data_IF_054943816065
#
_entry.id   IF_054943816065
#
_cell.length_a   1.000
_cell.length_b   1.000
_cell.length_c   1.000
_cell.angle_alpha   90.00
_cell.angle_beta   90.00
_cell.angle_gamma   90.00
#
_symmetry.space_group_name_H-M   'P 1'
#
loop_
_entity.id
_entity.type
_entity.pdbx_description
1 polymer ?
#
# COMPACT_ATOMS: atom_id res chain seq x y z
N UNK A 1 -36.90 -22.75 -38.18
CA UNK A 1 -36.96 -23.18 -36.83
C UNK A 1 -35.84 -22.52 -36.26
N UNK A 2 -34.49 -22.33 -36.48
CA UNK A 2 -33.21 -22.31 -36.21
C UNK A 2 -32.95 -20.58 -35.77
N UNK A 3 -33.50 -20.10 -36.86
CA UNK A 3 -33.07 -18.66 -37.04
C UNK A 3 -32.88 -17.75 -36.10
N UNK A 4 -33.50 -17.57 -34.63
CA UNK A 4 -33.76 -16.76 -33.57
C UNK A 4 -32.48 -17.06 -32.73
N UNK A 5 -32.42 -18.74 -33.05
CA UNK A 5 -31.10 -19.20 -32.45
C UNK A 5 -29.28 -18.85 -32.67
N UNK A 6 -29.42 -19.22 -34.34
CA UNK A 6 -28.39 -18.62 -35.00
C UNK A 6 -27.69 -16.71 -34.35
N UNK A 7 -28.95 -15.89 -34.85
CA UNK A 7 -29.05 -14.44 -34.11
C UNK A 7 -28.27 -14.20 -32.75
N UNK A 8 -28.75 -15.00 -31.95
CA UNK A 8 -28.56 -14.88 -30.75
C UNK A 8 -27.35 -15.69 -30.33
N UNK A 9 -26.42 -16.61 -30.98
CA UNK A 9 -25.14 -17.05 -30.67
C UNK A 9 -24.12 -16.44 -31.53
N UNK A 10 -24.81 -15.41 -32.38
CA UNK A 10 -23.83 -14.25 -33.13
C UNK A 10 -23.50 -12.85 -32.24
N UNK A 11 -24.86 -12.94 -31.68
CA UNK A 11 -24.96 -11.84 -30.55
C UNK A 11 -23.60 -11.86 -29.20
N UNK A 12 -23.89 -13.08 -29.07
CA UNK A 12 -23.24 -13.75 -27.87
C UNK A 12 -22.04 -13.96 -28.10
N UNK A 13 -21.30 -14.71 -29.73
CA UNK A 13 -20.31 -14.16 -29.82
C UNK A 13 -19.56 -13.09 -30.07
N UNK A 14 -19.96 -11.76 -30.74
CA UNK A 14 -19.76 -10.93 -30.61
C UNK A 14 -19.61 -10.20 -29.08
N UNK A 15 -20.29 -10.20 -28.18
CA UNK A 15 -20.13 -9.97 -26.84
C UNK A 15 -18.68 -10.52 -26.28
N UNK A 16 -18.57 -11.74 -26.43
CA UNK A 16 -17.26 -12.74 -25.93
C UNK A 16 -16.04 -12.03 -26.46
N UNK A 17 -16.20 -11.76 -28.13
CA UNK A 17 -15.34 -10.94 -28.15
C UNK A 17 -14.66 -10.06 -27.85
N UNK A 18 -15.66 -8.80 -27.50
CA UNK A 18 -15.62 -7.90 -26.73
C UNK A 18 -14.66 -7.69 -25.30
N UNK A 19 -15.30 -9.38 -24.69
CA UNK A 19 -14.96 -9.38 -23.78
C UNK A 19 -12.87 -9.85 -23.46
N UNK A 20 -13.27 -10.60 -24.43
CA UNK A 20 -11.57 -10.56 -24.26
C UNK A 20 -10.70 -9.91 -25.33
N UNK A 21 -10.79 -9.13 -26.31
CA UNK A 21 -10.00 -7.68 -26.41
C UNK A 21 -9.70 -6.81 -25.29
N UNK A 22 -10.78 -6.79 -24.44
CA UNK A 22 -10.84 -5.84 -22.88
C UNK A 22 -9.85 -6.46 -21.92
N UNK A 23 -10.27 -7.78 -22.31
CA UNK A 23 -9.65 -8.65 -20.94
C UNK A 23 -7.79 -8.72 -21.23
N UNK A 24 -7.42 -8.64 -22.32
CA UNK A 24 -5.85 -8.77 -22.75
C UNK A 24 -5.43 -7.50 -22.88
N UNK A 25 -6.24 -6.43 -23.13
CA UNK A 25 -5.52 -5.15 -22.69
C UNK A 25 -5.55 -4.71 -21.37
N UNK A 26 -6.42 -5.03 -20.28
CA UNK A 26 -6.16 -5.02 -19.07
C UNK A 26 -5.23 -5.79 -18.73
N UNK A 27 -4.66 -7.05 -19.04
CA UNK A 27 -3.77 -8.09 -18.65
C UNK A 27 -1.89 -6.82 -19.18
N UNK A 28 -2.42 -6.55 -20.01
CA UNK A 28 -0.77 -5.85 -20.69
C UNK A 28 -1.13 -4.84 -20.30
N UNK A 29 -1.79 -3.76 -19.75
CA UNK A 29 -1.51 -2.79 -19.44
C UNK A 29 -1.56 -2.72 -17.97
N UNK A 30 -2.37 -3.02 -17.15
CA UNK A 30 -2.05 -3.35 -15.84
C UNK A 30 -0.58 -3.65 -15.27
N UNK A 31 0.32 -4.37 -15.63
CA UNK A 31 2.06 -4.37 -15.77
C UNK A 31 2.50 -3.31 -15.41
N UNK A 32 2.35 -2.02 -16.47
CA UNK A 32 2.32 -0.69 -16.18
C UNK A 32 2.63 -0.11 -15.28
N UNK A 33 1.33 -0.16 -14.56
CA UNK A 33 0.72 0.14 -13.87
C UNK A 33 1.70 -0.28 -12.25
N UNK A 34 1.43 -1.69 -12.37
CA UNK A 34 2.55 -2.27 -10.84
C UNK A 34 3.66 -1.93 -11.06
N UNK A 35 4.31 -1.76 -12.14
CA UNK A 35 5.61 -0.99 -12.40
C UNK A 35 5.58 0.28 -12.02
N UNK A 36 5.31 1.30 -12.69
CA UNK A 36 5.55 2.61 -11.94
C UNK A 36 5.23 2.66 -10.46
N UNK A 37 4.36 1.68 -9.64
CA UNK A 37 3.99 1.80 -8.50
C UNK A 37 5.41 1.37 -7.39
N UNK A 38 5.44 0.13 -8.11
CA UNK A 38 6.62 -0.50 -7.37
C UNK A 38 8.26 0.25 -7.51
N UNK A 39 8.22 0.79 -9.06
CA UNK A 39 9.37 2.34 -8.68
C UNK A 39 8.97 3.43 -7.74
N UNK A 40 8.15 3.73 -7.45
CA UNK A 40 7.72 4.93 -6.63
C UNK A 40 8.01 4.77 -5.42
N UNK A 41 7.71 3.67 -4.61
CA UNK A 41 7.99 3.03 -3.84
C UNK A 41 9.72 2.91 -3.29
N UNK A 42 10.22 2.59 -4.59
CA UNK A 42 11.93 2.56 -4.17
C UNK A 42 12.22 3.70 -4.23
N UNK A 43 11.92 4.72 -5.22
CA UNK A 43 12.18 5.90 -4.75
C UNK A 43 11.82 6.88 -3.76
N UNK A 44 10.80 6.61 -3.11
CA UNK A 44 10.38 6.78 -1.83
C UNK A 44 11.52 6.52 -0.98
N UNK A 45 12.22 5.22 -0.37
CA UNK A 45 13.49 4.92 0.34
C UNK A 45 14.74 5.34 -0.29
N UNK A 46 14.74 5.91 -1.43
CA UNK A 46 16.03 6.48 -1.90
C UNK A 46 15.53 8.31 -1.40
N UNK A 47 14.57 7.97 -0.94
CA UNK A 47 14.57 9.89 -0.72
C UNK A 47 14.00 10.60 -2.28
N UNK A 48 13.85 10.25 -3.35
CA UNK A 48 14.00 10.36 -4.83
C UNK A 48 12.47 11.22 -5.06
N UNK A 49 11.89 11.73 -3.99
CA UNK A 49 10.02 12.29 -4.27
C UNK A 49 10.00 12.45 -4.99
N UNK A 50 10.51 13.75 -6.36
CA UNK A 50 10.48 14.11 -7.29
C UNK A 50 9.98 13.03 -8.30
N UNK A 51 10.91 11.83 -8.39
CA UNK A 51 10.66 10.68 -9.54
C UNK A 51 9.09 9.54 -8.76
N UNK A 52 9.39 9.61 -7.34
CA UNK A 52 7.74 8.91 -7.24
C UNK A 52 7.15 9.43 -7.29
N UNK A 53 6.65 11.05 -7.32
CA UNK A 53 5.58 11.97 -7.97
C UNK A 53 5.44 11.51 -9.32
N UNK A 54 6.01 11.80 -10.14
CA UNK A 54 5.98 11.57 -11.34
C UNK A 54 5.77 9.91 -12.04
N UNK A 55 5.83 9.05 -11.21
CA UNK A 55 5.62 7.76 -10.97
C UNK A 55 4.16 7.40 -10.89
N UNK A 56 3.73 7.96 -9.62
CA UNK A 56 2.37 7.74 -9.49
C UNK A 56 1.51 8.34 -9.82
N UNK A 57 1.96 9.44 -10.48
CA UNK A 57 0.80 10.27 -11.27
C UNK A 57 0.72 9.41 -12.59
N UNK A 58 1.85 8.72 -13.55
CA UNK A 58 1.51 8.16 -14.65
C UNK A 58 0.77 7.15 -14.00
N UNK A 59 1.06 6.16 -13.08
CA UNK A 59 0.37 4.70 -12.62
C UNK A 59 -1.50 5.18 -12.19
N UNK A 60 -1.76 6.03 -11.97
CA UNK A 60 -2.84 6.49 -11.64
C UNK A 60 -3.50 7.10 -12.79
N UNK A 61 -2.97 8.02 -13.74
CA UNK A 61 -3.45 8.07 -15.10
C UNK A 61 -3.95 6.72 -16.00
N UNK A 62 -2.57 6.04 -15.81
CA UNK A 62 -2.64 4.77 -16.67
C UNK A 62 -4.46 3.69 -16.49
N UNK A 63 -4.27 3.82 -14.45
CA UNK A 63 -5.12 3.24 -13.85
C UNK A 63 -6.82 3.67 -14.07
N UNK A 64 -6.79 4.93 -14.38
CA UNK A 64 -7.79 5.86 -14.97
C UNK A 64 -8.19 5.23 -15.53
N UNK A 65 -7.75 5.01 -17.14
CA UNK A 65 -8.45 4.59 -18.26
C UNK A 65 -8.64 3.29 -18.50
N UNK A 66 -7.73 2.32 -17.45
CA UNK A 66 -7.99 1.23 -17.85
C UNK A 66 -9.63 0.57 -17.05
N UNK A 67 -9.85 1.33 -15.91
CA UNK A 67 -11.14 1.11 -15.49
C UNK A 67 -12.46 1.41 -16.10
N UNK A 68 -12.47 2.28 -17.35
CA UNK A 68 -13.36 2.36 -18.56
C UNK A 68 -13.22 1.38 -19.28
N UNK A 69 -12.30 0.15 -19.26
CA UNK A 69 -12.20 -0.76 -20.48
C UNK A 69 -13.09 -1.92 -19.09
N UNK A 70 -12.34 -2.07 -17.92
CA UNK A 70 -12.30 -3.22 -16.96
C UNK A 70 -13.94 -3.40 -16.80
N UNK A 71 -14.89 -2.07 -16.81
CA UNK A 71 -16.08 -1.91 -16.32
C UNK A 71 -16.30 -3.16 -14.91
N UNK A 72 -18.03 -3.48 -14.96
CA UNK A 72 -18.03 -3.94 -13.83
C UNK A 72 -17.70 -5.74 -13.41
N UNK A 73 -17.40 -6.37 -15.08
CA UNK A 73 -17.58 -7.26 -15.31
C UNK A 73 -15.97 -8.23 -15.77
N UNK A 74 -14.87 -6.98 -15.68
CA UNK A 74 -13.22 -7.62 -15.59
C UNK A 74 -12.87 -6.71 -14.47
N UNK A 75 -13.36 -6.29 -13.68
CA UNK A 75 -13.08 -5.56 -12.27
C UNK A 75 -11.61 -6.19 -11.64
N UNK A 76 -12.11 -7.59 -11.72
CA UNK A 76 -10.92 -8.33 -10.93
C UNK A 76 -9.33 -8.14 -11.38
N UNK A 77 -9.10 -7.76 -12.87
CA UNK A 77 -8.11 -7.79 -13.39
C UNK A 77 -7.42 -6.27 -12.80
N UNK A 78 -7.78 -4.94 -12.59
CA UNK A 78 -7.27 -3.83 -12.18
C UNK A 78 -7.44 -3.79 -10.43
N UNK A 79 -7.85 -4.87 -9.56
CA UNK A 79 -7.78 -4.82 -8.36
C UNK A 79 -6.53 -4.84 -7.52
N UNK A 80 -5.36 -5.72 -8.03
CA UNK A 80 -4.27 -5.41 -7.75
C UNK A 80 -3.48 -4.38 -8.03
N UNK A 81 -3.56 -3.76 -9.06
CA UNK A 81 -3.00 -2.51 -9.48
C UNK A 81 -3.31 -1.28 -8.64
N UNK A 82 -4.74 -0.90 -8.24
CA UNK A 82 -5.37 -0.41 -7.44
C UNK A 82 -4.34 -0.47 -5.46
N UNK A 83 -4.16 -1.71 -5.47
CA UNK A 83 -4.10 -1.90 -4.31
C UNK A 83 -2.45 -1.55 -4.03
N UNK A 84 -1.51 -1.80 -5.21
CA UNK A 84 0.10 -1.32 -5.55
C UNK A 84 0.05 0.25 -5.32
N UNK A 85 -1.39 1.07 -6.09
CA UNK A 85 -1.26 2.83 -6.42
C UNK A 85 -1.84 3.25 -4.83
N UNK A 86 -2.13 2.34 -4.17
CA UNK A 86 -2.82 2.49 -2.53
C UNK A 86 -1.37 2.68 -1.71
N UNK A 87 -0.88 1.59 -1.77
CA UNK A 87 0.48 1.09 -0.97
C UNK A 87 1.29 2.59 -1.38
N UNK A 88 1.45 2.79 -2.84
CA UNK A 88 2.69 4.05 -2.83
C UNK A 88 2.13 5.02 -2.44
N UNK A 89 0.79 5.68 -2.80
CA UNK A 89 -0.24 7.16 -2.39
C UNK A 89 -0.02 7.27 -1.09
N UNK A 90 0.13 6.23 0.00
CA UNK A 90 -0.10 6.34 1.31
C UNK A 90 1.38 6.16 1.80
N UNK A 91 2.34 5.57 1.95
CA UNK A 91 3.75 5.75 2.13
C UNK A 91 4.24 6.97 1.60
N UNK A 92 3.96 7.37 0.66
CA UNK A 92 4.17 9.05 0.13
C UNK A 92 3.91 9.96 1.02
N UNK A 93 2.36 9.98 1.34
CA UNK A 93 1.86 10.75 2.75
C UNK A 93 2.27 10.97 3.80
N UNK A 94 2.67 9.79 4.54
CA UNK A 94 3.32 9.28 5.39
C UNK A 94 5.06 9.71 5.44
N UNK A 95 5.81 9.95 4.61
CA UNK A 95 7.08 10.16 4.31
C UNK A 95 7.17 12.16 4.05
N UNK A 96 5.77 12.31 3.63
CA UNK A 96 5.62 13.65 3.70
C UNK A 96 5.15 14.19 4.37
N UNK A 97 4.54 13.73 5.52
CA UNK A 97 3.33 14.16 7.15
C UNK A 97 2.63 15.01 6.34
N UNK A 98 2.06 14.15 5.18
CA UNK A 98 0.67 14.89 4.81
C UNK A 98 -0.80 13.90 4.92
N UNK A 99 -1.75 14.69 4.57
CA UNK A 99 -3.02 14.06 4.94
C UNK A 99 -3.08 12.60 3.90
N UNK A 100 -3.39 11.75 4.66
CA UNK A 100 -3.60 10.56 3.59
C UNK A 100 -4.80 10.57 3.03
N UNK A 101 -4.63 10.21 1.48
CA UNK A 101 -5.90 10.17 0.43
C UNK A 101 -6.85 9.29 0.78
N UNK A 102 -8.33 9.40 0.68
CA UNK A 102 -9.14 8.87 0.91
C UNK A 102 -9.41 7.88 -0.23
N UNK A 103 -10.31 6.84 -0.19
CA UNK A 103 -10.33 6.04 -1.43
C UNK A 103 -10.84 6.68 -2.88
N UNK A 104 -11.87 7.65 -2.50
CA UNK A 104 -12.79 8.61 -3.42
C UNK A 104 -11.59 9.71 -4.44
N UNK A 105 -10.59 10.01 -3.43
CA UNK A 105 -9.50 10.57 -3.74
C UNK A 105 -8.62 9.46 -4.84
N UNK A 106 -8.13 8.58 -4.69
CA UNK A 106 -7.68 7.61 -5.88
C UNK A 106 -8.67 7.33 -6.52
N UNK A 107 -9.55 7.13 -6.59
CA UNK A 107 -10.87 6.31 -7.42
C UNK A 107 -11.07 5.29 -7.34
N UNK A 108 -10.17 4.58 -6.01
CA UNK A 108 -10.00 3.10 -5.91
C UNK A 108 -11.46 2.92 -5.47
N UNK A 109 -11.62 0.95 -5.08
CA UNK A 109 -12.50 0.43 -4.30
C UNK A 109 -12.05 0.39 -2.92
N UNK A 110 -13.28 0.38 -2.48
CA UNK A 110 -13.11 0.14 -0.84
C UNK A 110 -12.41 -1.10 -0.91
N UNK A 111 -12.35 -2.36 -1.46
CA UNK A 111 -11.68 -3.61 -0.92
C UNK A 111 -9.74 -3.17 -1.44
N UNK A 112 -9.83 -2.79 -2.61
CA UNK A 112 -8.39 -2.04 -2.77
C UNK A 112 -8.12 -1.18 -1.85
N UNK A 113 -8.62 -0.05 -1.38
CA UNK A 113 -8.17 0.56 -0.15
C UNK A 113 -7.64 -0.27 1.17
N UNK A 114 -8.38 -0.97 1.31
CA UNK A 114 -8.38 -1.69 3.17
C UNK A 114 -7.03 -2.34 2.16
N UNK A 115 -6.55 -3.58 1.61
CA UNK A 115 -5.47 -4.69 1.19
C UNK A 115 -4.62 -3.78 0.81
N UNK A 116 -4.34 -2.71 0.04
CA UNK A 116 -3.36 -1.59 -0.02
C UNK A 116 -2.82 -0.66 0.85
N UNK A 117 -3.77 -0.43 2.37
CA UNK A 117 -3.57 -0.14 3.33
C UNK A 117 -2.48 -0.91 4.04
N UNK A 118 -2.63 -2.31 4.43
CA UNK A 118 -2.23 -3.18 4.72
C UNK A 118 -0.94 -3.86 4.48
N UNK A 119 -0.93 -3.61 2.92
CA UNK A 119 0.86 -3.79 2.04
C UNK A 119 0.96 -2.75 2.60
N UNK A 120 1.13 -1.45 2.79
CA UNK A 120 1.93 -0.42 3.43
C UNK A 120 2.77 -0.21 4.90
N UNK A 121 1.86 -1.23 5.39
CA UNK A 121 2.54 -1.84 6.73
C UNK A 121 4.04 -2.14 6.62
N UNK A 122 3.68 -3.14 5.56
CA UNK A 122 5.16 -3.63 5.09
C UNK A 122 6.24 -3.05 4.55
N UNK A 123 5.83 -1.89 3.79
CA UNK A 123 7.00 -1.00 3.20
C UNK A 123 7.29 0.07 4.67
N UNK A 124 6.25 0.44 5.64
CA UNK A 124 6.48 1.40 7.02
C UNK A 124 7.22 0.60 7.95
N UNK A 125 7.19 -1.22 7.99
CA UNK A 125 8.55 -1.73 8.58
C UNK A 125 9.85 -1.73 7.93
N UNK A 126 10.20 -1.92 6.56
CA UNK A 126 11.26 -1.47 5.72
C UNK A 126 11.94 0.54 6.40
N UNK A 127 11.12 1.04 6.30
CA UNK A 127 11.27 2.32 6.13
C UNK A 127 11.87 2.66 8.58
N UNK A 128 10.82 1.70 8.87
CA UNK A 128 11.49 2.02 10.62
C UNK A 128 13.11 1.47 10.55
N UNK A 129 13.43 0.50 9.94
CA UNK A 129 14.65 -0.30 9.77
C UNK A 129 15.61 0.63 9.42
N UNK A 130 15.05 1.60 8.29
CA UNK A 130 16.47 2.87 7.92
C UNK A 130 16.50 3.68 8.49
N UNK A 131 15.29 4.53 9.15
CA UNK A 131 15.67 5.24 10.41
C UNK A 131 16.42 4.76 11.42
N UNK A 132 16.24 3.42 11.88
CA UNK A 132 16.96 3.18 12.94
C UNK A 132 18.57 2.87 12.21
N UNK A 133 18.34 2.89 11.16
CA UNK A 133 19.89 2.37 11.13
C UNK A 133 21.20 3.82 10.57
N UNK A 134 20.02 4.78 10.01
CA UNK A 134 20.40 6.41 10.29
C UNK A 134 20.64 7.26 11.12
N UNK A 135 20.50 6.64 12.73
CA UNK A 135 20.38 6.96 13.71
C UNK A 135 19.53 8.25 14.17
N UNK A 136 18.46 7.40 13.74
CA UNK A 136 16.74 8.15 13.69
C UNK A 136 15.79 7.85 14.55
N UNK A 137 15.88 7.43 15.49
CA UNK A 137 14.57 6.81 16.49
C UNK A 137 13.47 7.02 16.67
N UNK A 138 13.60 8.64 16.62
CA UNK A 138 12.40 9.19 17.14
C UNK A 138 11.22 9.15 15.81
N UNK A 139 12.08 9.61 14.62
CA UNK A 139 11.20 9.39 13.39
C UNK A 139 10.66 7.74 13.23
N UNK A 140 11.83 6.61 13.86
CA UNK A 140 11.24 5.23 13.40
C UNK A 140 9.94 4.79 14.50
N UNK A 141 10.11 5.47 15.74
CA UNK A 141 8.83 5.89 16.38
C UNK A 141 7.59 6.00 15.85
N UNK A 142 7.75 7.62 15.31
CA UNK A 142 6.77 7.70 14.33
C UNK A 142 6.01 6.77 13.39
N UNK A 143 7.14 6.71 12.78
CA UNK A 143 6.28 5.38 11.92
C UNK A 143 5.74 4.22 12.36
N UNK A 144 6.15 4.02 13.49
CA UNK A 144 5.31 2.48 14.21
C UNK A 144 4.17 2.78 14.44
N UNK A 145 3.83 4.07 15.09
CA UNK A 145 2.70 4.32 15.40
C UNK A 145 1.81 4.46 14.25
N UNK A 146 2.22 4.83 13.51
CA UNK A 146 0.94 4.74 12.45
C UNK A 146 0.95 3.35 11.83
N UNK A 147 1.62 2.33 11.87
CA UNK A 147 1.66 1.22 11.52
C UNK A 147 0.36 0.58 11.87
N UNK A 148 0.30 0.51 13.71
CA UNK A 148 -0.51 0.52 14.54
C UNK A 148 -1.73 1.18 14.46
N UNK A 149 -1.79 2.49 14.00
CA UNK A 149 -2.93 2.99 13.63
C UNK A 149 -3.61 2.45 12.42
N UNK A 150 -2.93 2.28 11.84
CA UNK A 150 -3.35 1.69 10.19
C UNK A 150 -3.98 0.33 10.85
N UNK A 151 -3.53 -0.57 11.61
CA UNK A 151 -3.95 -1.78 11.77
C UNK A 151 -5.18 -1.74 12.33
N UNK A 152 -4.84 -1.08 13.88
CA UNK A 152 -6.24 -0.99 14.45
C UNK A 152 -7.69 -0.44 14.20
N UNK A 153 -7.15 0.87 13.07
CA UNK A 153 -8.76 0.95 12.15
C UNK A 153 -9.23 0.07 11.01
N UNK A 154 -8.47 -0.78 10.55
CA UNK A 154 -9.31 -1.91 9.79
C UNK A 154 -9.42 -2.72 10.45
N UNK A 155 -8.75 -3.45 11.79
CA UNK A 155 -9.01 -4.61 11.98
C UNK A 155 -10.83 -4.63 12.10
N UNK A 156 -11.46 -3.98 12.81
CA UNK A 156 -13.07 -4.40 12.71
C UNK A 156 -13.42 -4.58 11.34
N UNK A 157 -12.83 -4.72 10.74
CA UNK A 157 -13.18 -5.27 9.28
C UNK A 157 -12.77 -6.83 9.00
N UNK A 158 -12.34 -6.81 9.61
CA UNK A 158 -12.13 -8.56 9.32
C UNK A 158 -13.01 -9.50 9.55
N UNK A 159 -14.37 -8.96 10.33
CA UNK A 159 -15.54 -9.10 10.18
C UNK A 159 -16.05 -9.60 8.46
N UNK A 160 -15.69 -8.90 7.34
CA UNK A 160 -16.26 -8.69 6.35
C UNK A 160 -15.13 -9.84 5.29
N UNK A 161 -14.43 -10.55 5.26
CA UNK A 161 -13.32 -11.15 5.16
C UNK A 161 -13.88 -11.93 3.41
N UNK A 162 -15.61 -12.52 4.01
CA UNK A 162 -16.28 -12.85 2.93
C UNK A 162 -16.44 -11.92 1.55
N UNK A 163 -16.66 -10.94 2.15
CA UNK A 163 -16.98 -9.70 1.11
C UNK A 163 -15.14 -9.32 0.36
N UNK A 164 -14.10 -9.10 1.66
CA UNK A 164 -13.00 -8.69 1.03
C UNK A 164 -12.21 -10.00 0.70
N UNK A 165 -11.98 -10.23 0.19
CA UNK A 165 -10.96 -11.89 0.05
C UNK A 165 -9.77 -11.38 0.52
N UNK A 166 -9.27 -12.23 1.38
CA UNK A 166 -7.85 -12.11 1.99
C UNK A 166 -7.28 -11.31 2.83
N UNK A 167 -8.44 -10.38 3.17
CA UNK A 167 -8.33 -9.41 4.12
C UNK A 167 -7.39 -9.68 5.70
N UNK A 168 -8.37 -10.87 6.25
CA UNK A 168 -7.67 -11.41 7.60
C UNK A 168 -6.16 -11.91 7.50
N UNK A 169 -6.08 -12.53 6.43
CA UNK A 169 -4.65 -12.91 5.99
C UNK A 169 -3.97 -11.96 6.16
N UNK A 170 -3.54 -10.47 5.28
CA UNK A 170 -3.54 -9.52 5.39
C UNK A 170 -2.80 -9.02 6.86
N UNK A 171 -4.02 -8.56 7.43
CA UNK A 171 -4.19 -8.00 9.04
C UNK A 171 -3.20 -9.31 10.05
N UNK A 172 -3.05 -10.62 9.91
CA UNK A 172 -2.66 -11.60 10.37
C UNK A 172 -0.82 -11.12 10.04
N UNK A 173 -0.69 -10.58 8.50
CA UNK A 173 0.37 -10.54 8.65
C UNK A 173 0.80 -9.30 8.81
N UNK A 174 0.07 -7.93 9.00
CA UNK A 174 0.22 -7.23 9.49
C UNK A 174 0.68 -6.99 11.23
N UNK A 175 -0.20 -7.86 11.81
CA UNK A 175 0.00 -7.70 13.07
C UNK A 175 1.53 -8.34 13.31
N UNK A 176 2.20 -9.37 12.56
CA UNK A 176 2.97 -10.28 13.28
C UNK A 176 4.32 -8.93 12.71
N UNK A 177 3.77 -8.55 11.62
CA UNK A 177 4.95 -7.07 11.26
C UNK A 177 4.98 -6.19 12.24
N UNK A 178 4.27 -5.75 13.09
CA UNK A 178 3.84 -4.75 14.31
C UNK A 178 4.51 -5.06 15.01
N UNK A 179 4.14 -6.49 15.74
CA UNK A 179 5.02 -7.25 17.24
C UNK A 179 6.47 -7.09 16.71
N UNK A 180 6.84 -7.50 15.80
CA UNK A 180 8.44 -7.63 15.22
C UNK A 180 9.00 -5.99 15.77
N UNK A 181 8.12 -5.02 14.92
CA UNK A 181 8.57 -3.53 15.10
C UNK A 181 8.41 -3.20 16.71
N UNK A 182 7.20 -3.07 17.44
CA UNK A 182 7.22 -3.41 18.70
C UNK A 182 8.58 -3.74 19.75
N UNK A 183 8.95 -4.92 19.28
CA UNK A 183 10.05 -5.16 20.08
C UNK A 183 11.52 -4.77 20.34
N UNK A 184 11.63 -3.93 18.88
CA UNK A 184 12.69 -3.25 18.25
C UNK A 184 12.93 -2.19 18.83
N UNK A 185 11.45 -1.26 18.36
CA UNK A 185 11.34 -0.17 19.48
C UNK A 185 11.59 0.00 21.09
N UNK A 186 11.57 -0.65 21.50
CA UNK A 186 11.07 -0.73 22.92
C UNK A 186 12.64 -1.10 23.25
N UNK A 187 13.61 -1.78 22.51
CA UNK A 187 14.88 -2.37 22.84
C UNK A 187 15.28 -1.02 22.57
N UNK A 188 15.09 -0.21 21.20
CA UNK A 188 16.04 1.27 21.40
C UNK A 188 15.91 2.08 22.35
N UNK A 189 14.23 2.20 22.77
CA UNK A 189 14.13 3.31 23.90
C UNK A 189 15.02 2.74 25.38
N UNK A 190 15.02 1.50 25.57
CA UNK A 190 15.94 1.05 26.68
C UNK A 190 17.23 1.59 26.67
N UNK A 191 18.08 1.13 25.32
CA UNK A 191 19.36 1.85 24.83
C UNK A 191 19.30 3.39 25.15
N UNK A 192 18.22 4.08 24.63
CA UNK A 192 18.41 5.96 24.48
C UNK A 192 18.19 5.83 26.11
N UNK A 193 17.59 5.50 27.07
CA UNK A 193 17.75 5.51 28.36
C UNK A 193 18.79 5.11 29.06
N UNK A 194 19.48 4.27 28.74
CA UNK A 194 21.23 4.00 29.49
C UNK A 194 21.73 4.60 28.67
N UNK A 195 22.09 5.73 27.80
CA UNK A 195 22.85 6.12 27.01
C UNK A 195 22.71 7.86 27.61
N UNK A 196 21.50 8.55 27.92
CA UNK A 196 20.96 9.30 28.64
C UNK A 196 21.77 9.15 30.12
N UNK A 197 21.27 8.12 30.76
CA UNK A 197 22.14 7.89 32.29
C UNK A 197 23.37 8.08 32.12
N UNK A 198 24.47 7.67 31.22
CA UNK A 198 25.83 7.54 31.25
C UNK A 198 26.56 9.16 30.80
N UNK A 199 25.32 9.56 30.03
CA UNK A 199 25.72 11.18 29.75
C UNK A 199 25.53 12.07 31.05
N UNK A 200 24.76 11.41 31.74
CA UNK A 200 24.35 12.30 32.90
C UNK A 200 25.07 12.55 33.99
N UNK A 201 25.90 11.08 33.95
CA UNK A 201 27.14 10.62 34.86
C UNK A 201 27.85 11.36 34.77
N UNK A 202 28.46 11.02 32.91
CA UNK A 202 29.59 12.04 32.77
C UNK A 202 29.50 13.13 33.17
N UNK A 203 28.67 14.26 33.21
CA UNK A 203 28.35 15.40 33.37
C UNK A 203 28.57 15.80 34.85
N UNK A 204 28.07 14.74 35.35
CA UNK A 204 28.31 15.07 37.06
C UNK A 204 29.96 14.92 37.40
N UNK A 205 30.57 13.73 36.82
CA UNK A 205 32.35 13.65 36.89
C UNK A 205 32.94 14.85 36.66
N UNK A 206 32.66 15.44 35.72
CA UNK A 206 33.14 16.76 35.18
C UNK A 206 33.15 18.02 35.80
N UNK A 207 31.93 17.76 37.08
CA UNK A 207 31.69 19.43 37.88
C UNK A 207 32.31 18.98 39.56
N UNK A 208 33.09 17.55 39.64
CA UNK A 208 33.88 17.37 40.82
C UNK A 208 34.93 17.97 40.72
#
# INVERSE_FOLDING_TARGET
MLTSVKTSLDEINDDLKDIEARRDSLIKNTRDVLYDCSNSIISLHRSETSKATQRMERAKATLDALREQARTDLYKYISVPEQELVEAYMLRAITEDRLLPSSKDLGVSGTSYLTGLLDCVGELKRMVYDRLRAGKPNESTKLFLVMEEIYSSIYPFAAYDNLVPGLRRKLDVAKVLIEDIRAIITEEKRRQMIMSAMDNLKDHLEKL
#
